data_IF_883891845634
#
_entry.id   IF_883891845634
#
_cell.length_a   1.000
_cell.length_b   1.000
_cell.length_c   1.000
_cell.angle_alpha   90.00
_cell.angle_beta   90.00
_cell.angle_gamma   90.00
#
_symmetry.space_group_name_H-M   'P 1'
#
loop_
_entity.id
_entity.type
_entity.pdbx_description
1 polymer ?
#
# COMPACT_ATOMS: atom_id res chain seq x y z
N UNK A 1 13.29 11.63 -15.62
CA UNK A 1 12.41 11.09 -14.27
C UNK A 1 11.46 11.69 -13.86
N UNK A 2 11.57 13.38 -13.59
CA UNK A 2 10.56 13.95 -13.34
C UNK A 2 9.25 13.51 -13.66
N UNK A 3 8.85 13.60 -14.65
CA UNK A 3 7.86 13.47 -15.84
C UNK A 3 7.13 11.99 -15.19
N UNK A 4 8.20 10.98 -14.90
CA UNK A 4 7.33 9.84 -14.50
C UNK A 4 7.01 9.48 -13.03
N UNK A 5 7.63 10.05 -12.18
CA UNK A 5 6.89 10.40 -10.69
C UNK A 5 5.20 10.83 -10.52
N UNK A 6 5.24 12.32 -11.44
CA UNK A 6 4.18 12.95 -11.09
C UNK A 6 3.37 12.58 -12.22
N UNK A 7 3.68 11.74 -13.14
CA UNK A 7 3.08 11.05 -14.23
C UNK A 7 1.89 9.75 -13.27
N UNK A 8 2.89 8.96 -12.40
CA UNK A 8 2.76 7.49 -11.22
C UNK A 8 1.34 8.73 -10.58
N UNK A 9 2.03 10.02 -10.20
CA UNK A 9 0.88 10.56 -9.01
C UNK A 9 -0.42 10.58 -9.69
N UNK A 10 -0.39 11.24 -11.62
CA UNK A 10 -1.14 11.85 -11.84
C UNK A 10 -2.29 10.71 -12.53
N UNK A 11 -1.58 9.52 -13.03
CA UNK A 11 -2.13 8.42 -13.03
C UNK A 11 -3.37 7.81 -12.28
N UNK A 12 -2.48 7.65 -10.81
CA UNK A 12 -3.47 7.53 -10.18
C UNK A 12 -4.83 8.23 -9.18
N UNK A 13 -4.35 9.70 -9.46
CA UNK A 13 -5.31 10.72 -9.64
C UNK A 13 -6.78 10.72 -10.92
N UNK A 14 -5.89 10.11 -11.95
CA UNK A 14 -6.77 9.97 -13.46
C UNK A 14 -7.73 8.34 -13.58
N UNK A 15 -7.29 7.35 -12.78
CA UNK A 15 -7.91 6.43 -12.65
C UNK A 15 -8.91 6.07 -12.13
N UNK A 16 -10.25 5.36 -12.63
CA UNK A 16 -11.38 5.26 -11.74
C UNK A 16 -10.92 4.09 -10.84
N UNK A 17 -11.73 4.45 -9.49
CA UNK A 17 -12.10 3.36 -8.41
C UNK A 17 -12.89 3.01 -8.21
N UNK A 18 -12.96 1.69 -7.66
CA UNK A 18 -14.55 1.13 -7.06
C UNK A 18 -15.50 1.96 -5.64
N UNK A 19 -13.70 2.57 -5.34
CA UNK A 19 -14.35 3.04 -3.24
C UNK A 19 -13.00 3.75 -3.36
N UNK A 20 -13.38 4.83 -2.51
CA UNK A 20 -12.14 5.02 -1.62
C UNK A 20 -10.78 4.45 -0.97
N UNK A 21 -11.42 2.87 -0.43
CA UNK A 21 -10.18 1.84 -0.13
C UNK A 21 -9.65 1.23 -0.97
N UNK A 22 -10.28 1.12 -2.31
CA UNK A 22 -9.55 0.40 -3.50
C UNK A 22 -8.04 2.00 -4.02
N UNK A 23 -8.73 3.08 -4.22
CA UNK A 23 -7.74 3.65 -4.30
C UNK A 23 -6.34 3.64 -3.05
N UNK A 24 -7.06 4.12 -1.51
CA UNK A 24 -5.45 3.47 -0.69
C UNK A 24 -5.48 2.97 -0.94
N UNK A 25 -5.82 1.49 -1.16
CA UNK A 25 -4.55 0.07 -1.67
C UNK A 25 -3.64 0.72 -2.72
N UNK A 26 -4.72 0.61 -4.08
CA UNK A 26 -3.61 0.97 -5.04
C UNK A 26 -2.40 1.87 -4.99
N UNK A 27 -2.70 3.38 -4.24
CA UNK A 27 -1.55 3.86 -3.44
C UNK A 27 -0.42 3.54 -2.60
N UNK A 28 -0.85 2.61 -1.43
CA UNK A 28 -0.21 1.99 -0.87
C UNK A 28 0.88 0.52 -1.10
N UNK A 29 0.22 0.29 -2.48
CA UNK A 29 0.99 -0.71 -3.20
C UNK A 29 1.66 -0.14 -3.98
N UNK A 30 1.62 1.05 -4.78
CA UNK A 30 2.48 1.80 -5.50
C UNK A 30 3.63 2.38 -4.61
N UNK A 31 3.11 2.56 -3.29
CA UNK A 31 4.23 3.28 -2.53
C UNK A 31 5.12 2.43 -1.98
N UNK A 32 4.88 0.53 -1.79
CA UNK A 32 5.62 -0.12 -1.51
C UNK A 32 6.69 -0.67 -2.03
N UNK A 33 6.02 -0.38 -3.79
CA UNK A 33 7.22 -0.84 -4.95
C UNK A 33 7.98 0.41 -5.36
N UNK A 34 7.46 1.44 -4.81
CA UNK A 34 8.69 2.32 -4.85
C UNK A 34 10.15 2.71 -3.78
N UNK A 35 9.19 1.95 -2.75
CA UNK A 35 10.65 1.91 -1.19
C UNK A 35 11.17 0.90 -1.78
N UNK A 36 10.64 -0.68 -2.48
CA UNK A 36 11.51 -1.36 -2.81
C UNK A 36 12.61 -1.23 -3.81
N UNK A 37 12.35 -0.31 -4.68
CA UNK A 37 12.93 0.47 -5.57
C UNK A 37 14.38 1.33 -5.19
N UNK A 38 13.80 2.51 -4.45
CA UNK A 38 14.72 3.41 -3.48
C UNK A 38 15.53 2.54 -2.54
N UNK A 39 15.37 1.18 -2.09
CA UNK A 39 16.00 0.20 -1.41
C UNK A 39 17.53 -0.06 -2.32
N UNK A 40 16.68 -0.99 -2.95
CA UNK A 40 17.45 -1.40 -4.17
C UNK A 40 18.32 -0.10 -4.79
N UNK A 41 18.32 0.97 -5.10
CA UNK A 41 19.29 1.99 -5.23
C UNK A 41 20.62 2.21 -3.78
N UNK A 42 19.82 2.26 -2.74
CA UNK A 42 20.52 2.55 -2.09
C UNK A 42 21.67 1.37 -1.52
N UNK A 43 21.39 -0.12 -1.59
CA UNK A 43 21.93 -1.02 -1.76
C UNK A 43 23.51 -0.97 -2.46
N UNK A 44 23.11 -0.64 -4.03
CA UNK A 44 24.10 -0.11 -4.93
C UNK A 44 24.63 0.90 -4.81
N UNK A 45 24.53 1.36 -3.18
CA UNK A 45 25.00 2.95 -3.19
C UNK A 45 24.70 4.13 -3.97
N UNK A 46 23.86 3.98 -4.43
CA UNK A 46 23.12 4.99 -5.66
C UNK A 46 22.24 6.28 -4.47
N UNK A 47 22.23 7.16 -5.09
CA UNK A 47 21.22 8.17 -4.16
C UNK A 47 19.75 8.44 -4.54
N UNK A 48 18.39 7.59 -4.52
CA UNK A 48 17.28 8.14 -4.98
C UNK A 48 17.03 9.31 -4.92
N UNK A 49 16.52 9.70 -5.87
CA UNK A 49 15.97 11.32 -6.36
C UNK A 49 14.91 11.65 -4.90
N UNK A 50 15.42 12.73 -4.43
CA UNK A 50 14.77 13.46 -3.73
C UNK A 50 13.30 13.67 -3.73
N UNK A 51 12.66 13.93 -5.11
CA UNK A 51 11.48 13.62 -5.44
C UNK A 51 11.01 12.35 -5.32
N UNK A 52 11.72 11.44 -5.01
CA UNK A 52 10.58 10.19 -4.67
C UNK A 52 10.08 9.81 -3.52
N UNK A 53 11.02 10.59 -2.57
CA UNK A 53 10.88 10.61 -0.93
C UNK A 53 9.49 12.03 -0.87
N UNK A 54 9.85 13.09 -1.43
CA UNK A 54 8.48 14.30 -1.20
C UNK A 54 7.01 13.03 -2.03
N UNK A 55 7.19 12.56 -2.83
CA UNK A 55 5.88 11.55 -3.58
C UNK A 55 5.41 10.99 -2.32
N UNK A 56 6.57 10.04 -1.72
CA UNK A 56 6.29 8.91 -0.75
C UNK A 56 5.44 9.73 0.50
N UNK A 57 6.39 10.86 0.72
CA UNK A 57 5.31 11.96 1.70
C UNK A 57 4.19 12.15 1.76
N UNK A 58 3.73 12.98 0.63
CA UNK A 58 2.14 13.22 -0.63
C UNK A 58 1.53 12.17 -0.45
N UNK A 59 1.45 11.03 -0.69
CA UNK A 59 1.30 9.78 -0.34
C UNK A 59 0.73 9.29 1.31
N UNK A 60 1.46 9.22 1.84
CA UNK A 60 1.48 8.97 3.64
C UNK A 60 0.29 9.94 4.04
N UNK A 61 0.54 11.24 3.50
CA UNK A 61 -0.19 12.40 3.80
C UNK A 61 -2.19 12.03 3.46
N UNK A 62 -2.05 11.55 2.21
CA UNK A 62 -3.17 11.20 1.70
C UNK A 62 -3.82 10.02 2.52
N UNK A 63 -3.11 8.92 2.35
CA UNK A 63 -3.53 7.75 3.07
C UNK A 63 -4.14 7.82 4.26
N UNK A 64 -2.97 9.06 5.27
CA UNK A 64 -3.33 8.55 6.74
C UNK A 64 -4.75 9.72 6.68
N UNK A 65 -4.68 10.62 6.04
CA UNK A 65 -6.38 11.58 6.18
C UNK A 65 -7.47 10.27 5.44
N UNK A 66 -7.37 9.95 4.14
CA UNK A 66 -8.84 9.09 4.23
C UNK A 66 -8.69 7.76 4.93
N UNK A 67 -7.86 7.27 5.49
CA UNK A 67 -8.07 6.08 6.12
C UNK A 67 -8.86 6.93 7.42
N UNK A 68 -8.20 7.93 8.52
CA UNK A 68 -8.90 8.38 9.45
C UNK A 68 -10.26 8.52 9.19
N UNK A 69 -10.64 8.82 8.01
CA UNK A 69 -12.14 9.41 7.75
C UNK A 69 -12.76 8.13 8.17
N UNK A 70 -12.69 6.86 7.45
CA UNK A 70 -13.55 5.89 7.14
C UNK A 70 -13.29 5.12 8.75
N UNK A 71 -12.48 5.37 9.81
CA UNK A 71 -11.81 4.52 10.72
C UNK A 71 -13.04 4.99 11.96
N UNK A 72 -13.86 4.08 12.43
CA UNK A 72 -14.80 4.51 13.83
C UNK A 72 -14.27 5.54 14.63
N UNK A 73 -15.44 6.57 15.19
CA UNK A 73 -14.69 7.44 16.12
C UNK A 73 -14.48 6.85 17.69
N UNK A 74 -15.28 5.95 18.08
CA UNK A 74 -14.07 5.17 18.99
C UNK A 74 -12.47 4.58 18.67
N UNK A 75 -11.99 4.26 17.40
CA UNK A 75 -10.27 3.85 17.18
C UNK A 75 -9.93 4.84 16.59
N UNK A 76 -10.53 6.31 16.27
CA UNK A 76 -9.79 7.26 15.30
C UNK A 76 -8.63 7.71 16.40
N UNK A 77 -8.80 8.13 17.70
CA UNK A 77 -7.81 8.83 18.09
C UNK A 77 -6.59 7.93 18.75
N UNK A 78 -6.90 6.27 18.81
CA UNK A 78 -5.65 5.78 18.91
C UNK A 78 -4.84 5.42 17.53
N UNK A 79 -5.76 5.56 16.49
CA UNK A 79 -4.99 5.50 15.13
C UNK A 79 -4.29 6.76 14.47
N UNK A 80 -4.69 7.40 14.94
CA UNK A 80 -3.93 9.17 14.98
C UNK A 80 -2.79 9.27 15.81
N UNK A 81 -2.65 8.65 16.78
CA UNK A 81 -1.70 9.00 17.96
C UNK A 81 -0.62 8.48 17.16
N UNK A 82 -1.35 6.48 16.59
CA UNK A 82 0.44 6.14 16.35
C UNK A 82 0.59 6.65 14.65
N UNK A 83 -0.03 6.99 14.00
CA UNK A 83 0.16 7.77 13.08
C UNK A 83 1.16 9.72 12.87
N UNK A 84 0.40 10.03 14.34
CA UNK A 84 1.35 11.41 14.69
C UNK A 84 2.71 10.81 14.91
N UNK A 85 3.10 9.90 15.66
CA UNK A 85 4.04 9.41 16.20
C UNK A 85 5.28 8.92 15.03
N UNK A 86 4.40 8.24 13.67
CA UNK A 86 5.32 7.94 12.84
C UNK A 86 5.44 9.34 11.53
N UNK A 87 4.83 10.15 11.62
CA UNK A 87 4.54 11.42 11.31
C UNK A 87 5.89 12.01 11.58
N UNK A 88 6.32 12.10 12.82
CA UNK A 88 7.20 12.70 13.88
C UNK A 88 8.69 11.93 13.23
N UNK A 89 8.78 11.01 13.64
CA UNK A 89 9.63 9.78 13.04
C UNK A 89 10.43 10.09 11.43
N UNK A 90 9.40 10.22 10.89
CA UNK A 90 9.98 10.64 9.56
C UNK A 90 10.31 11.88 9.49
N UNK A 91 9.92 13.14 10.05
CA UNK A 91 10.09 14.66 9.73
C UNK A 91 11.65 14.73 10.60
N UNK A 92 12.24 13.39 11.22
CA UNK A 92 12.97 13.53 12.07
C UNK A 92 14.38 13.53 11.42
N UNK A 93 13.95 12.31 10.57
CA UNK A 93 14.73 11.48 9.28
C UNK A 93 14.96 12.49 8.41
N UNK A 94 14.20 13.01 8.37
CA UNK A 94 14.28 13.76 6.95
C UNK A 94 15.90 15.22 7.32
N UNK A 95 14.85 15.54 8.86
CA UNK A 95 16.25 16.87 9.12
C UNK A 95 17.52 16.02 9.21
N UNK A 96 17.72 14.67 9.77
CA UNK A 96 19.05 13.77 9.49
C UNK A 96 19.64 13.86 8.36
N UNK A 97 18.76 13.44 7.21
CA UNK A 97 19.45 13.17 5.88
C UNK A 97 20.10 14.84 5.13
N UNK A 98 19.48 15.80 5.37
CA UNK A 98 19.97 16.85 5.01
C UNK A 98 21.34 17.47 5.77
N UNK A 99 21.14 17.20 7.12
CA UNK A 99 22.40 17.67 7.89
C UNK A 99 23.38 16.56 7.75
N UNK A 100 23.56 15.82 6.92
CA UNK A 100 24.98 14.75 6.46
C UNK A 100 25.69 15.32 5.70
N UNK A 101 26.80 15.58 5.88
CA UNK A 101 27.53 15.94 4.74
C UNK A 101 28.35 14.38 4.09
N UNK A 102 28.19 14.09 5.06
CA UNK A 102 29.07 12.22 4.61
C UNK A 102 28.04 11.53 3.53
N UNK A 103 28.52 10.96 2.65
CA UNK A 103 27.76 10.35 1.73
C UNK A 103 27.04 9.16 2.50
N UNK A 104 28.08 8.30 2.87
CA UNK A 104 27.55 6.85 3.90
C UNK A 104 26.63 7.21 4.55
N UNK A 105 26.68 8.46 5.61
CA UNK A 105 25.43 9.13 6.30
C UNK A 105 24.59 9.30 5.99
N UNK A 106 24.70 9.84 5.24
CA UNK A 106 23.27 10.26 4.11
C UNK A 106 22.63 9.00 3.68
N UNK A 107 23.17 7.60 3.54
CA UNK A 107 22.47 6.89 2.60
C UNK A 107 22.05 5.71 4.30
N UNK A 108 22.67 5.88 5.46
CA UNK A 108 21.96 5.31 6.37
C UNK A 108 20.92 5.96 6.78
N UNK A 109 20.88 7.04 6.23
CA UNK A 109 19.72 7.94 7.32
C UNK A 109 18.75 7.54 5.93
N UNK A 110 18.74 7.97 4.77
CA UNK A 110 18.14 7.45 3.79
C UNK A 110 17.45 6.23 3.81
N UNK A 111 17.70 4.49 4.21
CA UNK A 111 17.41 3.75 4.44
C UNK A 111 16.27 3.61 5.93
N UNK A 112 17.12 4.35 6.97
CA UNK A 112 16.18 4.61 8.15
C UNK A 112 14.93 5.07 7.59
N UNK A 113 14.52 6.39 6.76
CA UNK A 113 13.93 6.82 6.29
C UNK A 113 12.63 6.16 5.74
N UNK A 114 13.26 4.93 4.51
CA UNK A 114 12.62 4.13 4.02
C UNK A 114 11.45 3.00 5.02
N UNK A 115 12.49 2.71 6.33
CA UNK A 115 11.73 1.70 7.35
C UNK A 115 11.01 2.57 7.73
N UNK A 116 10.68 3.43 8.34
CA UNK A 116 9.64 4.43 8.88
C UNK A 116 8.35 4.40 7.57
N UNK A 117 8.39 4.50 6.05
CA UNK A 117 7.42 4.51 5.11
C UNK A 117 6.86 3.26 5.39
N UNK A 118 8.08 2.05 5.62
CA UNK A 118 6.91 1.14 5.74
C UNK A 118 6.87 0.04 6.81
N UNK A 119 6.89 0.96 8.23
CA UNK A 119 5.97 0.45 9.42
C UNK A 119 4.55 1.24 8.89
N UNK A 120 4.60 1.92 8.51
CA UNK A 120 3.35 2.87 8.09
C UNK A 120 2.51 2.15 7.28
N UNK A 121 2.92 1.94 5.95
CA UNK A 121 2.32 0.56 4.91
C UNK A 121 2.05 -0.72 5.57
N UNK A 122 2.43 -1.15 6.90
CA UNK A 122 2.22 -1.93 7.72
C UNK A 122 1.24 -2.15 8.39
N UNK A 123 1.14 -0.82 9.22
CA UNK A 123 -0.13 -0.28 9.79
C UNK A 123 -1.73 0.01 9.09
N UNK A 124 -1.26 0.49 8.03
CA UNK A 124 -2.52 0.73 6.88
C UNK A 124 -3.04 -0.25 6.38
N UNK A 125 -2.41 -1.84 6.03
CA UNK A 125 -3.09 -2.51 6.15
C UNK A 125 -3.20 -3.45 6.40
N UNK A 126 -2.46 -3.28 8.05
CA UNK A 126 -3.72 -4.06 9.37
C UNK A 126 -5.12 -3.17 9.12
N UNK A 127 -5.14 -1.95 9.65
CA UNK A 127 -6.38 -1.15 9.51
C UNK A 127 -7.33 -1.76 8.72
N UNK A 128 -7.10 -1.81 7.55
CA UNK A 128 -7.80 -1.60 6.03
C UNK A 128 -8.28 -3.20 6.04
N UNK A 129 -7.48 -4.28 6.42
CA UNK A 129 -7.94 -5.64 6.90
C UNK A 129 -8.62 -6.18 7.80
N UNK A 130 -9.11 -5.27 8.88
CA UNK A 130 -9.69 -5.00 10.21
C UNK A 130 -11.39 -4.29 9.83
N UNK A 131 -11.21 -2.94 8.75
CA UNK A 131 -12.36 -2.99 8.18
C UNK A 131 -13.05 -3.50 7.40
N UNK A 132 -12.20 -3.95 6.36
CA UNK A 132 -12.67 -5.48 5.56
C UNK A 132 -13.58 -6.24 6.44
N UNK A 133 -12.82 -6.96 7.27
CA UNK A 133 -13.70 -7.99 7.96
C UNK A 133 -15.11 -7.49 8.91
N UNK A 134 -15.20 -6.05 9.02
CA UNK A 134 -16.61 -5.40 9.35
C UNK A 134 -17.84 -5.81 8.23
N UNK A 135 -17.22 -5.67 7.04
CA UNK A 135 -18.30 -5.75 5.85
C UNK A 135 -18.87 -6.95 5.53
N UNK A 136 -19.91 -7.09 4.81
CA UNK A 136 -20.49 -8.09 4.59
C UNK A 136 -19.60 -9.00 3.49
N UNK A 137 -20.27 -10.54 3.61
CA UNK A 137 -19.00 -11.43 3.25
C UNK A 137 -18.91 -11.44 1.71
N UNK A 138 -19.81 -10.75 0.73
CA UNK A 138 -19.45 -10.31 -1.04
C UNK A 138 -18.77 -9.52 -0.95
N UNK A 139 -19.03 -8.31 -0.28
CA UNK A 139 -17.66 -6.93 -0.11
C UNK A 139 -16.45 -7.96 0.10
N UNK A 140 -16.12 -8.44 0.98
CA UNK A 140 -15.43 -9.03 1.76
C UNK A 140 -14.47 -9.73 0.96
N UNK A 141 -14.95 -10.70 -0.61
CA UNK A 141 -14.53 -11.78 -0.88
C UNK A 141 -14.50 -10.70 -2.49
N UNK A 142 -14.87 -9.62 -2.64
CA UNK A 142 -14.81 -8.76 -3.96
C UNK A 142 -13.66 -7.82 -3.17
N UNK A 143 -13.32 -7.39 -2.02
CA UNK A 143 -11.90 -6.99 -1.48
C UNK A 143 -10.70 -7.87 -1.40
N UNK A 144 -10.92 -9.28 -1.08
CA UNK A 144 -9.84 -10.00 -1.13
C UNK A 144 -9.61 -10.43 -3.16
N UNK A 145 -10.03 -10.82 -3.18
CA UNK A 145 -10.03 -10.90 -4.75
C UNK A 145 -9.25 -10.12 -5.75
N UNK A 146 -9.64 -8.59 -5.21
CA UNK A 146 -8.80 -6.84 -5.27
C UNK A 146 -7.39 -7.78 -5.13
N UNK A 147 -7.33 -7.82 -3.42
CA UNK A 147 -5.79 -8.02 -3.20
C UNK A 147 -5.01 -9.02 -3.91
N UNK A 148 -5.40 -9.96 -4.35
CA UNK A 148 -4.57 -11.43 -4.34
C UNK A 148 -4.10 -10.53 -6.35
N UNK A 149 -5.00 -10.24 -7.01
CA UNK A 149 -4.63 -9.39 -8.42
C UNK A 149 -4.06 -8.44 -8.11
N UNK A 150 -3.96 -7.41 -7.25
CA UNK A 150 -2.86 -6.33 -7.48
C UNK A 150 -1.37 -6.89 -6.76
N UNK A 151 -1.36 -7.16 -5.75
CA UNK A 151 -0.49 -8.26 -5.61
C UNK A 151 0.77 -9.45 -6.15
N UNK A 152 0.03 -9.26 -7.40
CA UNK A 152 0.33 -10.67 -8.54
C UNK A 152 0.62 -12.16 -7.96
N UNK A 153 -0.21 -11.91 -6.91
CA UNK A 153 -0.63 -13.26 -5.89
C UNK A 153 -1.36 -13.91 -6.99
N UNK A 154 -1.10 -14.79 -7.71
CA UNK A 154 -2.23 -15.87 -8.47
C UNK A 154 -2.64 -16.76 -7.38
N UNK A 155 -4.16 -16.87 -6.82
CA UNK A 155 -4.50 -17.63 -6.02
C UNK A 155 -4.65 -19.09 -7.42
N UNK A 156 -3.62 -20.33 -6.89
CA UNK A 156 -3.90 -21.44 -7.40
C UNK A 156 -5.44 -21.94 -7.46
N UNK A 157 -5.93 -21.11 -8.17
CA UNK A 157 -7.32 -21.84 -7.93
C UNK A 157 -7.37 -23.36 -7.80
N UNK A 158 -7.55 -23.89 -6.75
CA UNK A 158 -8.37 -25.40 -6.37
C UNK A 158 -9.68 -25.59 -7.30
N UNK A 159 -8.91 -26.39 -8.88
CA UNK A 159 -9.87 -26.89 -9.32
C UNK A 159 -10.85 -27.84 -8.20
N UNK A 160 -12.18 -27.44 -7.73
CA UNK A 160 -13.05 -27.84 -7.71
C UNK A 160 -13.72 -28.62 -8.88
N UNK A 161 -13.27 -30.07 -9.14
CA UNK A 161 -14.06 -30.55 -9.90
C UNK A 161 -15.06 -31.22 -9.56
N UNK A 162 -16.13 -30.65 -10.31
CA UNK A 162 -17.59 -31.56 -9.89
C UNK A 162 -17.65 -32.67 -10.40
N UNK A 163 -18.29 -33.63 -9.41
CA UNK A 163 -18.52 -35.05 -10.30
C UNK A 163 -19.51 -34.85 -11.31
N UNK A 164 -19.30 -35.01 -12.65
CA UNK A 164 -20.41 -35.28 -13.69
C UNK A 164 -21.04 -36.30 -13.43
N UNK A 165 -22.22 -36.18 -12.70
CA UNK A 165 -22.96 -37.44 -13.14
C UNK A 165 -24.08 -37.12 -14.32
N UNK A 166 -23.16 -38.27 -15.28
CA UNK A 166 -23.71 -38.76 -16.63
C UNK A 166 -24.11 -40.42 -15.94
N UNK A 167 -25.56 -40.16 -15.95
CA UNK A 167 -26.11 -41.68 -16.30
C UNK A 167 -27.51 -41.58 -16.46
N UNK A 168 -28.16 -41.54 -17.47
CA UNK A 168 -28.89 -42.57 -17.96
C UNK A 168 -30.48 -42.51 -17.11
N UNK A 169 -31.59 -43.07 -18.03
CA UNK A 169 -32.33 -43.35 -19.05
C UNK A 169 -33.52 -42.56 -18.40
N UNK A 170 -34.62 -42.24 -19.83
CA UNK A 170 -34.66 -42.76 -21.06
C UNK A 170 -35.58 -41.94 -21.70
N UNK A 171 -36.26 -41.95 -23.23
CA UNK A 171 -36.96 -41.12 -23.85
C UNK A 171 -37.39 -42.08 -25.11
N UNK A 172 -38.96 -42.19 -25.50
CA UNK A 172 -39.58 -43.08 -26.16
C UNK A 172 -39.56 -44.90 -26.45
N UNK A 173 -40.98 -44.82 -26.04
CA UNK A 173 -41.67 -45.73 -26.04
C UNK A 173 -43.44 -45.81 -26.14
#
# INVERSE_FOLDING_TARGET
>A
MRRRSELIYSELLGMRFSSEIDFIRKLAFHMESRIKLMAGLLDRKLQPPIEWFMWLDKCFERILRDTLEMVPEENRKRVEESFIAIKGAIETRWGDVFKQTSFKHRISYMFALLREYQKFLQIITSVLRKLSNKMPEWERQTFVEIIYSELGIEEKKKKKVMPVEKGAEGVVG
#
